data_IF_873134171837
#
_entry.id   IF_873134171837
#
_cell.length_a   1.000
_cell.length_b   1.000
_cell.length_c   1.000
_cell.angle_alpha   90.00
_cell.angle_beta   90.00
_cell.angle_gamma   90.00
#
_symmetry.space_group_name_H-M   'P 1'
#
loop_
_entity.id
_entity.type
_entity.pdbx_description
1 polymer ?
#
# COMPACT_ATOMS: atom_id res chain seq x y z
N UNK A 1 -10.11 23.38 -16.37
CA UNK A 1 -8.74 22.37 -15.23
C UNK A 1 -9.71 20.81 -15.97
N UNK A 2 -9.04 19.93 -15.94
CA UNK A 2 -9.35 18.61 -16.36
C UNK A 2 -9.81 18.49 -14.81
N UNK A 3 -11.14 17.13 -14.90
CA UNK A 3 -12.10 16.90 -13.88
C UNK A 3 -11.36 15.79 -13.14
N UNK A 4 -11.24 15.76 -11.97
CA UNK A 4 -10.70 15.44 -10.58
C UNK A 4 -11.95 14.40 -10.06
N UNK A 5 -11.51 13.09 -9.60
CA UNK A 5 -12.21 12.32 -8.55
C UNK A 5 -11.85 13.07 -7.59
N UNK A 6 -13.07 13.24 -6.71
CA UNK A 6 -13.23 13.94 -5.29
C UNK A 6 -12.76 12.36 -4.11
N UNK A 7 -11.59 12.51 -3.31
CA UNK A 7 -11.33 11.78 -2.50
C UNK A 7 -11.63 12.10 -0.89
N UNK A 8 -12.00 11.44 -0.14
CA UNK A 8 -11.64 11.55 1.28
C UNK A 8 -10.64 10.38 2.04
N UNK A 9 -10.26 10.69 3.24
CA UNK A 9 -9.18 9.84 3.70
C UNK A 9 -9.84 10.22 5.36
N UNK A 10 -10.09 8.73 5.80
CA UNK A 10 -10.53 8.43 7.32
C UNK A 10 -9.89 8.49 7.80
N UNK A 11 -8.87 8.63 9.11
CA UNK A 11 -8.15 8.57 10.13
C UNK A 11 -6.83 9.25 9.99
N UNK A 12 -6.84 10.74 10.28
CA UNK A 12 -5.97 11.60 10.63
C UNK A 12 -4.88 11.54 11.45
N UNK A 13 -4.27 10.19 11.36
CA UNK A 13 -2.89 9.88 11.85
C UNK A 13 -1.78 10.47 10.99
N UNK A 14 -0.33 9.73 10.99
CA UNK A 14 0.42 9.88 10.54
C UNK A 14 0.35 8.90 8.57
N UNK A 15 -0.42 7.94 8.74
CA UNK A 15 -0.30 7.39 7.88
C UNK A 15 -1.72 8.34 6.78
N UNK A 16 -2.60 8.58 6.90
CA UNK A 16 -3.93 9.79 6.42
C UNK A 16 -3.08 11.27 6.03
N UNK A 17 -2.57 12.19 7.52
CA UNK A 17 -1.49 12.92 7.04
C UNK A 17 -0.90 12.63 5.73
N UNK A 18 0.28 12.01 5.78
CA UNK A 18 1.18 12.14 4.17
C UNK A 18 0.22 11.49 3.15
N UNK A 19 -0.91 10.58 2.95
CA UNK A 19 -1.85 10.54 1.81
C UNK A 19 -2.34 11.87 1.56
N UNK A 20 -3.15 12.92 2.72
CA UNK A 20 -3.29 13.95 2.01
C UNK A 20 -2.04 14.58 1.28
N UNK A 21 -0.83 14.78 1.51
CA UNK A 21 0.28 15.65 0.61
C UNK A 21 0.65 14.62 -0.38
N UNK A 22 0.45 13.28 -0.61
CA UNK A 22 0.09 12.74 -1.93
C UNK A 22 -0.28 13.53 -2.54
N UNK A 23 -2.07 13.21 -2.03
CA UNK A 23 -3.71 13.91 -3.22
C UNK A 23 -3.01 15.08 -3.72
N UNK A 24 -2.22 15.86 -2.70
CA UNK A 24 -2.54 17.16 -3.27
C UNK A 24 -1.62 17.27 -4.69
N UNK A 25 -1.03 16.46 -5.09
CA UNK A 25 0.62 16.44 -5.85
C UNK A 25 -0.30 15.25 -6.89
N UNK A 26 -1.73 14.64 -6.60
CA UNK A 26 -2.16 13.42 -7.61
C UNK A 26 -2.32 14.35 -9.17
N UNK A 27 -2.71 13.81 -10.33
CA UNK A 27 -3.00 14.30 -11.12
C UNK A 27 -4.73 14.28 -11.78
N UNK A 28 -5.07 13.03 -11.07
CA UNK A 28 -6.43 12.66 -11.19
C UNK A 28 -7.52 12.78 -10.04
N UNK A 29 -6.75 12.91 -8.15
CA UNK A 29 -7.46 13.18 -7.53
C UNK A 29 -7.42 14.43 -6.52
N UNK A 30 -8.52 14.84 -6.08
CA UNK A 30 -9.02 16.05 -5.42
C UNK A 30 -9.11 15.89 -3.83
N UNK A 31 -8.32 16.19 -3.09
CA UNK A 31 -8.78 15.98 -1.49
C UNK A 31 -9.98 16.82 -1.06
N UNK A 32 -10.80 15.76 -0.94
CA UNK A 32 -11.89 16.57 -0.58
C UNK A 32 -12.64 16.30 0.62
N UNK A 33 -12.18 15.73 1.83
CA UNK A 33 -12.45 15.69 3.11
C UNK A 33 -11.27 14.91 3.62
N UNK A 34 -10.87 15.19 4.91
CA UNK A 34 -10.12 14.83 6.02
C UNK A 34 -11.18 14.24 7.35
N UNK A 35 -11.53 13.03 7.48
CA UNK A 35 -12.39 12.81 8.42
C UNK A 35 -11.39 12.23 9.71
N UNK A 36 -12.23 12.37 11.05
CA UNK A 36 -11.30 12.06 12.56
C UNK A 36 -12.61 11.81 13.20
N UNK A 37 -12.79 11.13 14.30
CA UNK A 37 -13.54 11.16 15.37
C UNK A 37 -13.46 11.85 16.73
N UNK A 38 -12.11 12.60 16.64
CA UNK A 38 -11.41 13.79 17.65
C UNK A 38 -10.91 14.90 16.37
N UNK A 39 -11.13 16.26 17.68
CA UNK A 39 -10.35 16.84 17.22
C UNK A 39 -9.14 16.10 17.01
N UNK A 40 -7.68 16.29 16.14
CA UNK A 40 -6.42 15.74 16.59
C UNK A 40 -5.38 16.78 15.40
N UNK A 41 -4.52 16.42 15.54
CA UNK A 41 -3.31 17.17 14.99
C UNK A 41 -3.54 17.05 13.53
N UNK A 42 -3.90 15.52 13.01
CA UNK A 42 -4.19 15.89 11.91
C UNK A 42 -4.97 16.38 10.98
N UNK A 43 -6.29 16.47 12.32
CA UNK A 43 -7.44 17.24 11.55
C UNK A 43 -7.58 18.93 11.58
N UNK A 44 -6.31 19.50 12.26
CA UNK A 44 -6.06 20.88 12.56
C UNK A 44 -4.99 21.17 11.29
N UNK A 45 -3.98 20.07 11.36
CA UNK A 45 -3.23 20.32 9.86
C UNK A 45 -4.12 19.95 8.62
N UNK A 46 -5.29 19.58 8.51
CA UNK A 46 -6.00 19.39 7.40
C UNK A 46 -6.69 20.92 7.01
N UNK A 47 -7.40 21.05 8.42
CA UNK A 47 -7.97 22.65 8.29
C UNK A 47 -7.01 23.92 7.79
N UNK A 48 -5.82 23.61 8.06
CA UNK A 48 -4.69 24.62 7.65
C UNK A 48 -4.33 24.75 6.33
N UNK A 49 -4.58 23.59 5.53
CA UNK A 49 -4.17 23.28 4.52
C UNK A 49 -5.60 23.93 3.72
N UNK A 50 -6.80 24.00 4.06
CA UNK A 50 -7.96 24.56 3.60
C UNK A 50 -8.91 22.99 3.04
N UNK A 51 -8.39 22.18 3.20
CA UNK A 51 -9.30 20.62 3.90
C UNK A 51 -10.53 20.69 4.55
N UNK A 52 -11.52 20.67 3.70
CA UNK A 52 -12.74 20.32 4.85
C UNK A 52 -12.97 19.23 5.96
N UNK A 53 -13.00 19.02 6.90
CA UNK A 53 -13.24 18.36 7.45
C UNK A 53 -13.98 17.78 9.08
N UNK A 54 -14.13 16.74 9.32
CA UNK A 54 -15.35 16.10 9.89
C UNK A 54 -14.72 15.72 10.89
N UNK A 55 -15.12 15.42 12.92
CA UNK A 55 -15.00 14.64 13.65
C UNK A 55 -16.60 13.64 14.15
N UNK A 56 -16.98 13.44 12.70
CA UNK A 56 -18.06 12.39 13.15
C UNK A 56 -17.63 11.24 12.42
N UNK A 57 -16.46 10.80 11.71
CA UNK A 57 -15.87 9.70 11.52
C UNK A 57 -16.23 9.55 9.97
N UNK A 58 -16.74 8.07 9.21
CA UNK A 58 -17.05 7.76 8.11
C UNK A 58 -18.71 8.74 7.56
N UNK A 59 -19.49 9.21 8.85
CA UNK A 59 -20.53 9.48 8.62
C UNK A 59 -20.57 10.67 8.39
N UNK A 60 -20.24 11.60 9.06
CA UNK A 60 -19.94 12.78 8.75
C UNK A 60 -19.11 13.14 7.67
N UNK A 61 -18.27 12.21 6.90
CA UNK A 61 -17.66 12.11 5.56
C UNK A 61 -18.46 11.81 4.40
N UNK A 62 -19.80 11.20 5.14
CA UNK A 62 -20.78 10.58 3.92
C UNK A 62 -21.85 11.72 3.80
N UNK A 63 -22.03 12.64 4.72
CA UNK A 63 -22.58 13.06 5.18
C UNK A 63 -22.72 14.99 4.12
N UNK A 64 -21.52 15.28 4.51
CA UNK A 64 -20.94 16.66 4.39
C UNK A 64 -19.68 16.64 3.34
N UNK A 65 -19.64 15.66 2.40
CA UNK A 65 -18.64 15.21 1.71
C UNK A 65 -18.88 14.93 0.34
N UNK A 66 -19.35 15.94 -0.31
CA UNK A 66 -20.24 16.56 -1.24
C UNK A 66 -19.22 15.59 -2.94
N UNK A 67 -19.91 14.48 -3.41
CA UNK A 67 -19.65 13.88 -4.38
C UNK A 67 -17.96 13.12 -4.29
N UNK A 68 -17.44 12.99 -2.82
CA UNK A 68 -16.39 11.90 -2.81
C UNK A 68 -16.97 10.53 -3.17
N UNK A 69 -15.97 9.60 -4.01
CA UNK A 69 -15.83 8.55 -4.86
C UNK A 69 -15.32 7.09 -4.65
N UNK A 70 -14.19 7.92 -4.17
CA UNK A 70 -12.56 7.20 -3.60
C UNK A 70 -12.64 7.46 -1.89
N UNK A 71 -12.52 6.86 -1.27
CA UNK A 71 -11.86 6.73 0.79
C UNK A 71 -10.60 5.96 0.79
N UNK A 72 -9.97 6.81 1.76
CA UNK A 72 -8.70 6.36 2.08
C UNK A 72 -9.19 5.77 3.35
N UNK A 73 -9.31 4.27 3.78
CA UNK A 73 -9.34 4.22 5.03
C UNK A 73 -8.01 3.79 5.66
N UNK A 74 -7.65 4.80 6.85
CA UNK A 74 -6.33 4.71 7.18
C UNK A 74 -6.07 4.74 9.02
N UNK A 75 -7.61 3.80 9.43
CA UNK A 75 -7.99 3.65 10.81
C UNK A 75 -7.55 2.34 11.25
N UNK A 76 -8.24 1.51 11.81
CA UNK A 76 -8.09 0.48 12.44
C UNK A 76 -9.09 -1.03 11.87
N UNK A 77 -8.88 -2.17 11.36
CA UNK A 77 -9.47 -3.25 11.18
C UNK A 77 -11.09 -3.34 11.83
N UNK A 78 -10.71 -3.37 13.12
CA UNK A 78 -12.25 -3.35 13.88
C UNK A 78 -13.15 -1.84 13.18
N UNK A 79 -12.94 -0.57 13.13
CA UNK A 79 -12.92 0.36 12.38
C UNK A 79 -13.37 0.34 11.16
N UNK A 80 -13.03 -0.32 10.43
CA UNK A 80 -12.73 -0.89 8.72
C UNK A 80 -13.72 -1.31 8.77
N UNK A 81 -13.72 -3.01 8.94
CA UNK A 81 -14.92 -4.39 9.47
C UNK A 81 -16.26 -3.69 9.79
N UNK A 82 -16.23 -3.07 10.96
CA UNK A 82 -17.72 -2.72 11.76
C UNK A 82 -18.95 -1.82 10.73
N UNK A 83 -17.51 -0.54 10.85
CA UNK A 83 -18.50 0.67 9.86
C UNK A 83 -18.05 1.03 9.35
N UNK A 84 -17.01 1.37 8.83
CA UNK A 84 -16.09 2.26 7.25
C UNK A 84 -16.55 1.51 6.21
N UNK A 85 -16.17 0.35 5.83
CA UNK A 85 -16.43 -0.44 5.03
C UNK A 85 -17.85 -0.66 4.29
N UNK A 86 -18.72 -1.38 5.58
CA UNK A 86 -20.16 -1.43 4.86
C UNK A 86 -20.95 0.42 4.80
N UNK A 87 -20.31 1.12 5.07
CA UNK A 87 -21.13 2.41 5.06
C UNK A 87 -20.97 3.07 3.63
N UNK A 88 -19.54 2.77 3.56
CA UNK A 88 -18.86 3.28 2.40
C UNK A 88 -19.48 2.39 1.28
N UNK A 89 -19.90 1.04 1.23
CA UNK A 89 -20.24 0.06 0.10
C UNK A 89 -21.52 0.17 0.22
N UNK A 90 -22.53 0.53 0.88
CA UNK A 90 -23.69 1.05 1.04
C UNK A 90 -24.31 2.04 -0.14
N UNK A 91 -23.22 3.89 0.53
CA UNK A 91 -23.04 4.38 -0.31
C UNK A 91 -22.15 4.51 -1.94
N UNK A 92 -21.83 3.90 -2.11
CA UNK A 92 -21.83 3.30 -3.51
C UNK A 92 -19.91 3.98 -3.83
N UNK A 93 -19.42 3.90 -2.60
CA UNK A 93 -18.43 5.09 -2.45
C UNK A 93 -16.96 3.92 -2.32
N UNK A 94 -16.09 3.78 -3.51
CA UNK A 94 -14.67 2.83 -3.02
C UNK A 94 -13.76 2.97 -2.12
N UNK A 95 -13.68 1.59 -1.46
CA UNK A 95 -12.90 1.92 0.01
C UNK A 95 -11.60 1.29 -0.26
N UNK A 96 -10.44 2.30 -0.33
CA UNK A 96 -9.09 2.34 -0.56
C UNK A 96 -8.39 1.72 1.42
N UNK A 97 -8.62 0.11 1.50
CA UNK A 97 -8.23 0.03 2.80
C UNK A 97 -6.88 -0.51 3.08
N UNK A 98 -6.76 0.28 4.05
CA UNK A 98 -4.94 0.35 4.37
C UNK A 98 -4.80 -0.47 5.85
N UNK A 99 -5.75 -0.70 6.18
CA UNK A 99 -5.79 -1.47 7.65
C UNK A 99 -5.63 -3.01 7.33
N UNK A 100 -5.42 -4.18 8.66
CA UNK A 100 -5.69 -5.01 8.52
C UNK A 100 -6.83 -5.90 8.81
N UNK A 101 -8.00 -5.38 7.82
CA UNK A 101 -9.47 -5.99 7.81
C UNK A 101 -9.37 -6.92 6.53
N UNK A 102 -8.47 -6.87 5.66
CA UNK A 102 -8.71 -7.76 4.48
C UNK A 102 -10.24 -8.02 4.34
N UNK A 103 -11.24 -7.14 4.36
CA UNK A 103 -12.40 -7.76 3.63
C UNK A 103 -12.46 -7.46 2.38
N UNK A 104 -11.90 -6.96 1.54
CA UNK A 104 -12.01 -6.71 0.33
C UNK A 104 -10.77 -7.50 -0.34
N UNK A 105 -10.30 -8.23 -1.57
CA UNK A 105 -9.66 -8.49 -2.27
C UNK A 105 -7.88 -8.01 -1.99
N UNK A 106 -6.64 -8.40 -2.00
CA UNK A 106 -5.59 -7.85 -1.61
C UNK A 106 -5.24 -6.80 -3.14
N UNK A 107 -4.60 -6.24 -2.39
CA UNK A 107 -4.26 -5.18 -3.77
C UNK A 107 -2.99 -5.22 -3.71
N UNK A 108 -2.01 -5.50 -5.02
CA UNK A 108 -0.51 -4.69 -5.12
C UNK A 108 -0.73 -4.45 -6.97
N UNK A 109 -0.19 -2.86 -6.91
CA UNK A 109 -0.60 -2.24 -7.88
C UNK A 109 0.19 -2.89 -9.13
N UNK A 110 0.76 -3.04 -9.26
CA UNK A 110 1.31 -3.56 -10.49
C UNK A 110 1.42 -5.23 -10.61
N UNK A 111 0.72 -5.60 -9.61
CA UNK A 111 0.34 -7.18 -10.12
C UNK A 111 -0.94 -7.60 -10.51
N UNK A 112 -1.82 -7.01 -9.60
CA UNK A 112 -3.11 -7.13 -10.05
C UNK A 112 -4.25 -6.49 -10.17
N UNK A 113 -3.93 -4.62 -10.13
CA UNK A 113 -5.28 -3.53 -10.01
C UNK A 113 -6.19 -4.08 -10.83
N UNK A 114 -5.21 -4.43 -12.04
CA UNK A 114 -6.22 -4.36 -13.48
C UNK A 114 -7.28 -5.26 -13.24
N UNK A 115 -7.34 -6.41 -12.68
CA UNK A 115 -8.59 -7.29 -12.32
C UNK A 115 -9.51 -6.56 -11.15
N UNK A 116 -8.67 -5.77 -10.42
CA UNK A 116 -9.95 -5.30 -9.28
C UNK A 116 -10.30 -3.81 -9.35
N UNK A 117 -10.33 -2.97 -10.48
CA UNK A 117 -10.35 -1.87 -10.86
C UNK A 117 -12.21 -1.84 -10.13
N UNK A 118 -13.06 -2.66 -10.55
CA UNK A 118 -14.31 -2.95 -10.32
C UNK A 118 -14.76 -3.23 -8.87
N UNK A 119 -13.45 -2.95 -8.57
CA UNK A 119 -13.98 -3.24 -6.78
C UNK A 119 -14.56 -2.80 -6.18
N UNK A 120 -15.46 -2.50 -5.10
CA UNK A 120 -15.96 -1.49 -4.06
C UNK A 120 -14.89 -1.34 -3.01
N UNK A 121 -14.29 -2.12 -2.47
CA UNK A 121 -13.48 -2.70 -1.22
C UNK A 121 -11.60 -3.42 -1.69
N UNK A 122 -10.82 -2.81 -1.88
CA UNK A 122 -9.45 -3.01 -1.70
C UNK A 122 -8.61 -2.66 -0.87
N UNK A 123 -7.71 -4.14 -0.19
CA UNK A 123 -7.27 -4.17 0.54
C UNK A 123 -5.75 -4.10 0.21
N UNK A 124 -5.05 -3.12 0.80
CA UNK A 124 -3.72 -2.86 0.70
C UNK A 124 -2.35 -3.49 1.21
N UNK A 125 -3.15 -4.87 1.47
CA UNK A 125 -1.92 -5.93 2.26
C UNK A 125 -0.81 -4.78 3.65
N UNK A 126 -0.27 -4.78 3.37
CA UNK A 126 0.67 -4.11 4.81
C UNK A 126 1.83 -3.70 3.50
N UNK A 127 2.33 -2.65 4.67
CA UNK A 127 3.83 -1.79 4.18
C UNK A 127 5.00 -2.70 3.64
N UNK A 128 4.81 -4.16 4.48
CA UNK A 128 5.98 -4.79 3.97
C UNK A 128 5.60 -5.86 2.95
N UNK A 129 4.22 -6.39 2.36
CA UNK A 129 3.41 -6.70 1.71
C UNK A 129 3.76 -5.96 -0.12
N UNK A 130 3.99 -4.42 0.21
CA UNK A 130 3.80 -3.44 -1.00
C UNK A 130 5.40 -3.64 -1.64
N UNK A 131 6.23 -3.96 -0.62
CA UNK A 131 7.78 -3.91 -0.96
C UNK A 131 8.17 -5.30 -1.12
N UNK A 132 7.77 -6.26 -1.08
CA UNK A 132 8.48 -7.65 -1.40
C UNK A 132 7.26 -8.72 -2.21
N UNK A 133 6.01 -8.34 -2.17
CA UNK A 133 5.42 -9.22 -3.01
C UNK A 133 5.17 -9.18 -4.65
N UNK A 134 5.69 -7.44 -5.06
CA UNK A 134 6.14 -7.39 -6.73
C UNK A 134 7.23 -8.11 -7.23
N UNK A 135 8.20 -8.06 -5.78
CA UNK A 135 9.57 -9.33 -6.11
C UNK A 135 9.15 -10.39 -6.36
N UNK A 136 8.51 -11.32 -5.58
CA UNK A 136 8.13 -12.41 -5.65
C UNK A 136 7.13 -13.22 -6.46
N UNK A 137 6.34 -11.93 -7.35
CA UNK A 137 5.87 -12.04 -8.46
C UNK A 137 6.23 -11.96 -10.10
N UNK A 138 7.53 -11.01 -9.54
CA UNK A 138 8.35 -11.39 -10.76
C UNK A 138 9.39 -12.12 -11.02
N UNK A 139 9.47 -13.14 -9.49
CA UNK A 139 10.23 -14.68 -10.01
C UNK A 139 9.05 -15.63 -10.41
N UNK A 140 7.72 -15.40 -9.60
CA UNK A 140 6.72 -16.86 -9.97
C UNK A 140 6.02 -16.43 -10.97
N UNK A 141 6.25 -15.67 -12.05
CA UNK A 141 5.76 -15.49 -13.04
C UNK A 141 6.72 -16.09 -14.28
N UNK A 142 7.84 -16.43 -13.92
CA UNK A 142 9.02 -16.85 -14.70
C UNK A 142 9.25 -18.22 -14.55
N UNK A 143 9.23 -18.54 -13.04
CA UNK A 143 9.67 -19.41 -12.77
C UNK A 143 8.96 -20.84 -11.90
N UNK A 144 7.83 -20.06 -11.26
CA UNK A 144 6.63 -20.87 -10.49
C UNK A 144 7.56 -20.25 -9.29
N UNK A 145 7.07 -20.31 -7.99
CA UNK A 145 7.68 -20.08 -6.81
C UNK A 145 7.12 -21.37 -5.92
N UNK A 146 7.62 -22.25 -5.37
CA UNK A 146 7.25 -23.39 -4.26
C UNK A 146 7.20 -22.43 -3.13
N UNK A 147 8.27 -21.90 -2.53
CA UNK A 147 7.75 -20.82 -1.43
C UNK A 147 8.51 -19.46 -1.44
N UNK A 148 8.01 -18.91 -0.94
CA UNK A 148 8.55 -17.55 -0.34
C UNK A 148 8.38 -17.37 1.24
N UNK A 149 9.48 -16.25 1.03
CA UNK A 149 9.65 -15.99 2.72
C UNK A 149 10.36 -14.35 2.43
N UNK A 150 9.69 -13.53 3.20
CA UNK A 150 10.05 -11.80 3.38
C UNK A 150 10.49 -11.85 4.99
N UNK A 151 11.22 -11.28 4.68
CA UNK A 151 11.85 -10.10 6.60
C UNK A 151 12.15 -9.17 5.77
N UNK A 152 10.61 -8.87 6.58
CA UNK A 152 10.59 -6.66 6.35
C UNK A 152 11.20 -5.90 7.83
N UNK A 153 12.74 -5.17 7.45
CA UNK A 153 13.04 -4.98 8.44
C UNK A 153 13.01 -3.11 8.38
N UNK A 154 12.20 -2.71 9.09
CA UNK A 154 11.60 -1.23 9.36
C UNK A 154 12.17 -0.71 10.75
N UNK A 155 12.42 0.60 10.49
CA UNK A 155 13.11 1.90 11.45
C UNK A 155 12.15 1.52 13.10
N UNK A 156 12.45 1.57 14.02
CA UNK A 156 11.21 0.93 15.70
C UNK A 156 10.45 2.83 15.27
N UNK A 157 11.33 3.60 14.92
CA UNK A 157 10.99 4.62 14.77
C UNK A 157 9.47 5.46 13.88
N UNK A 158 9.77 4.12 12.91
CA UNK A 158 8.55 4.31 12.01
C UNK A 158 7.27 3.66 12.49
N UNK A 159 7.55 2.29 13.13
CA UNK A 159 6.39 1.45 13.63
C UNK A 159 5.58 2.06 15.27
N UNK A 160 4.73 2.96 14.68
CA UNK A 160 3.74 3.31 15.05
C UNK A 160 2.94 2.25 16.38
N UNK A 161 2.09 3.10 17.22
CA UNK A 161 1.53 2.27 17.94
C UNK A 161 0.27 0.94 17.24
N UNK A 162 0.00 1.57 15.93
CA UNK A 162 -0.89 0.15 15.20
C UNK A 162 -0.17 -0.67 14.70
N UNK A 163 1.52 -0.54 14.33
CA UNK A 163 1.51 -1.65 13.78
C UNK A 163 3.14 -2.34 14.36
N UNK A 164 2.53 -1.81 16.02
CA UNK A 164 3.05 -2.76 17.11
C UNK A 164 1.90 -3.54 17.77
N UNK A 165 0.68 -3.00 17.41
CA UNK A 165 -0.56 -3.64 18.27
C UNK A 165 -0.96 -4.69 16.68
N UNK A 166 -0.79 -5.04 16.00
CA UNK A 166 -1.11 -5.77 15.10
C UNK A 166 0.10 -6.78 14.14
N UNK A 167 1.00 -6.78 14.61
CA UNK A 167 2.23 -7.22 14.41
C UNK A 167 1.56 -9.19 13.78
N UNK A 168 0.79 -9.49 14.49
CA UNK A 168 0.31 -10.89 14.20
C UNK A 168 -0.14 -10.62 12.92
N UNK A 169 -1.45 -9.63 12.44
CA UNK A 169 -1.92 -10.00 12.07
C UNK A 169 -1.17 -8.84 10.33
N UNK A 170 -0.33 -8.81 10.64
CA UNK A 170 0.87 -8.24 9.79
C UNK A 170 1.43 -9.26 9.26
N UNK A 171 2.14 -10.28 9.70
CA UNK A 171 2.36 -11.76 9.29
C UNK A 171 1.58 -12.61 8.54
N UNK A 172 0.12 -12.79 9.02
CA UNK A 172 -0.68 -13.51 8.55
C UNK A 172 -1.34 -12.62 6.98
N UNK A 173 -1.56 -11.88 7.19
CA UNK A 173 -2.17 -10.83 6.12
C UNK A 173 -0.65 -11.07 5.09
N UNK A 174 0.48 -10.46 5.54
CA UNK A 174 1.54 -10.58 4.25
C UNK A 174 1.61 -11.81 4.07
N UNK A 175 1.84 -13.15 4.63
CA UNK A 175 1.88 -14.13 4.04
C UNK A 175 1.07 -14.52 3.16
N UNK A 176 -0.56 -14.27 3.97
CA UNK A 176 -1.57 -14.78 2.60
C UNK A 176 -1.49 -14.55 1.01
N UNK A 177 -1.42 -13.24 0.87
CA UNK A 177 -0.94 -12.21 -0.16
C UNK A 177 0.19 -12.53 -0.69
N UNK A 178 1.23 -13.00 0.05
CA UNK A 178 2.78 -13.60 -0.51
C UNK A 178 2.10 -14.84 -1.73
N UNK A 179 1.14 -15.68 -1.06
CA UNK A 179 0.52 -17.04 -1.83
C UNK A 179 -0.33 -16.40 -3.32
N UNK A 180 -1.32 -15.27 -2.82
CA UNK A 180 -2.67 -15.34 -3.49
C UNK A 180 -2.35 -14.51 -4.54
N UNK A 181 -1.51 -13.24 -3.94
CA UNK A 181 -1.09 -12.22 -5.23
C UNK A 181 0.32 -12.55 -5.85
N UNK A 182 1.04 -13.04 -4.35
CA UNK A 182 2.75 -13.21 -5.26
C UNK A 182 2.75 -14.72 -6.04
N UNK A 183 2.05 -15.53 -5.72
CA UNK A 183 2.12 -16.86 -6.48
C UNK A 183 3.00 -17.88 -6.25
N UNK A 184 3.35 -17.44 -4.86
CA UNK A 184 4.10 -18.68 -4.35
C UNK A 184 2.89 -19.97 -3.61
N UNK A 185 2.91 -21.42 -3.43
CA UNK A 185 2.10 -22.24 -3.06
C UNK A 185 2.25 -22.34 -1.33
N UNK A 186 3.54 -21.56 -1.21
CA UNK A 186 3.59 -21.52 0.49
C UNK A 186 4.50 -20.08 0.87
N UNK A 187 3.48 -19.08 1.15
CA UNK A 187 3.92 -18.12 1.92
C UNK A 187 4.47 -17.64 3.43
N UNK A 188 5.39 -16.84 3.80
CA UNK A 188 5.92 -16.43 5.23
C UNK A 188 6.55 -15.43 5.20
N UNK A 189 6.19 -14.32 6.16
CA UNK A 189 6.34 -13.16 6.09
C UNK A 189 6.71 -12.56 7.93
N UNK A 190 8.23 -12.20 8.34
CA UNK A 190 8.68 -11.90 9.51
C UNK A 190 8.62 -10.27 9.23
N UNK A 191 8.71 -9.55 10.16
CA UNK A 191 8.53 -8.31 10.87
C UNK A 191 9.73 -8.03 11.91
N UNK A 192 10.83 -6.96 11.86
CA UNK A 192 12.05 -6.77 12.41
C UNK A 192 11.72 -5.51 12.76
N UNK A 193 11.64 -5.00 13.96
CA UNK A 193 11.45 -3.44 14.23
C UNK A 193 13.08 -2.96 14.78
N UNK A 194 13.81 -2.32 13.48
CA UNK A 194 14.78 -2.22 13.99
C UNK A 194 15.51 -0.87 15.31
N UNK A 195 15.94 -1.27 16.13
CA UNK A 195 16.14 0.36 16.65
C UNK A 195 17.35 1.03 17.05
N UNK A 196 18.12 0.99 15.49
CA UNK A 196 19.55 1.41 15.81
C UNK A 196 19.24 3.07 15.43
N UNK A 197 20.41 4.11 15.94
CA UNK A 197 20.72 5.11 15.36
C UNK A 197 21.84 5.50 14.81
N UNK A 198 22.00 6.37 13.83
CA UNK A 198 20.24 6.89 12.96
C UNK A 198 19.50 5.80 13.23
N UNK A 199 18.28 6.37 12.50
CA UNK A 199 17.37 5.44 11.94
C UNK A 199 17.41 4.48 10.66
N UNK A 200 17.44 3.45 10.25
CA UNK A 200 18.14 2.85 9.68
C UNK A 200 16.56 2.97 8.36
N UNK A 201 16.80 3.11 6.79
CA UNK A 201 15.79 2.92 6.14
C UNK A 201 15.42 1.24 5.85
N UNK A 202 13.83 1.45 5.32
CA UNK A 202 13.30 0.28 5.04
C UNK A 202 13.89 -0.55 4.40
N UNK A 203 14.22 -1.98 5.02
CA UNK A 203 15.27 -2.77 4.41
C UNK A 203 14.60 -4.17 4.47
N UNK A 204 14.62 -4.88 2.58
CA UNK A 204 13.64 -6.08 2.83
C UNK A 204 14.50 -7.15 2.29
N UNK A 205 14.46 -8.41 2.62
CA UNK A 205 15.23 -9.47 2.35
C UNK A 205 13.74 -10.62 1.93
N UNK A 206 14.20 -10.86 0.23
CA UNK A 206 12.88 -11.86 -0.34
C UNK A 206 13.62 -13.05 -0.62
N UNK A 207 13.38 -14.09 0.02
CA UNK A 207 13.99 -15.41 -0.54
C UNK A 207 12.21 -16.22 -1.54
N UNK A 208 13.30 -16.67 -2.57
CA UNK A 208 11.84 -17.86 -3.12
C UNK A 208 12.48 -18.57 -3.96
N UNK A 209 12.11 -19.74 -3.54
CA UNK A 209 12.30 -21.04 -3.67
C UNK A 209 11.95 -21.33 -5.24
N UNK A 210 12.24 -21.46 -6.37
CA UNK A 210 11.52 -21.37 -7.73
C UNK A 210 11.27 -23.11 -7.70
N UNK A 211 10.39 -23.18 -8.37
CA UNK A 211 9.60 -24.36 -9.02
C UNK A 211 10.42 -24.65 -10.50
N UNK A 212 10.31 -24.35 -11.32
CA UNK A 212 11.43 -24.99 -12.38
C UNK A 212 12.43 -24.48 -12.43
N UNK A 213 13.58 -25.58 -12.30
CA UNK A 213 14.89 -25.09 -12.01
C UNK A 213 15.81 -25.05 -13.36
N UNK A 214 14.99 -25.41 -14.51
CA UNK A 214 15.93 -25.35 -15.85
C UNK A 214 15.39 -24.07 -16.20
N UNK A 215 14.72 -22.63 -15.65
CA UNK A 215 14.45 -22.14 -16.02
C UNK A 215 15.99 -21.00 -15.73
N UNK A 216 17.09 -20.29 -16.27
CA UNK A 216 17.94 -19.56 -16.58
C UNK A 216 17.93 -18.56 -15.42
N UNK A 217 18.67 -18.28 -14.45
CA UNK A 217 18.89 -16.92 -13.94
C UNK A 217 18.45 -15.74 -14.32
N UNK A 218 19.51 -15.99 -15.22
CA UNK A 218 18.78 -14.49 -16.09
C UNK A 218 17.85 -13.90 -16.47
N UNK A 219 17.11 -14.53 -16.76
CA UNK A 219 15.45 -14.81 -17.03
C UNK A 219 14.71 -14.38 -15.95
N UNK A 220 15.33 -14.53 -14.58
CA UNK A 220 14.57 -14.18 -13.14
C UNK A 220 14.74 -13.05 -12.98
N UNK A 221 16.54 -12.81 -12.96
CA UNK A 221 16.99 -11.72 -12.66
C UNK A 221 16.57 -10.23 -13.73
N UNK A 222 16.57 -10.52 -15.02
CA UNK A 222 15.99 -9.52 -16.01
C UNK A 222 14.46 -9.83 -15.63
N UNK A 223 14.05 -10.23 -14.80
CA UNK A 223 12.48 -9.68 -14.41
C UNK A 223 11.75 -9.55 -13.61
N UNK A 224 12.98 -9.68 -12.06
CA UNK A 224 13.21 -8.56 -11.18
C UNK A 224 13.60 -7.52 -11.42
N UNK A 225 14.77 -7.36 -12.35
CA UNK A 225 15.34 -5.41 -12.70
C UNK A 225 13.92 -4.57 -13.10
N UNK A 226 13.40 -5.32 -14.38
CA UNK A 226 11.80 -4.36 -14.87
C UNK A 226 11.18 -4.35 -13.47
N UNK A 227 10.47 -5.55 -12.91
CA UNK A 227 9.67 -4.90 -11.56
C UNK A 227 10.19 -4.06 -10.76
N UNK A 228 11.44 -3.71 -10.47
CA UNK A 228 12.07 -2.71 -9.92
C UNK A 228 11.92 -1.20 -10.28
N UNK A 229 12.49 -1.30 -11.65
CA UNK A 229 12.14 -0.13 -12.74
C UNK A 229 10.72 -0.03 -12.39
N UNK A 230 9.35 -0.29 -12.76
CA UNK A 230 8.07 -0.38 -12.72
C UNK A 230 7.90 0.44 -11.29
N UNK A 231 8.07 -0.63 -10.40
CA UNK A 231 7.98 -0.22 -8.99
C UNK A 231 8.46 1.76 -8.99
N UNK A 232 9.38 2.13 -9.32
CA UNK A 232 9.53 3.23 -8.88
C UNK A 232 9.04 5.03 -9.88
N UNK A 233 7.95 3.93 -11.06
CA UNK A 233 6.92 5.02 -11.11
C UNK A 233 5.91 5.58 -10.00
N UNK A 234 5.53 4.55 -8.67
CA UNK A 234 4.64 5.44 -8.18
C UNK A 234 6.11 5.32 -6.77
N UNK A 235 7.03 4.42 -6.45
CA UNK A 235 8.14 4.65 -5.34
C UNK A 235 9.24 5.00 -5.72
N UNK A 236 9.56 6.35 -6.22
CA UNK A 236 10.86 6.77 -6.61
C UNK A 236 12.24 6.27 -5.82
N UNK A 237 12.08 6.27 -4.60
CA UNK A 237 12.93 5.90 -3.42
C UNK A 237 12.88 3.94 -2.96
N UNK A 238 12.53 3.21 -4.08
CA UNK A 238 12.44 1.93 -4.60
C UNK A 238 13.85 1.41 -5.03
N UNK A 239 14.59 0.29 -4.38
CA UNK A 239 16.31 0.03 -5.12
C UNK A 239 16.64 -0.90 -4.64
N UNK A 240 16.96 -2.08 -5.37
CA UNK A 240 17.53 -2.81 -5.36
C UNK A 240 19.54 -2.37 -4.21
N UNK A 241 19.45 -3.42 -3.14
CA UNK A 241 20.60 -2.79 -2.02
C UNK A 241 21.96 -3.69 -2.59
N UNK A 242 21.84 -5.39 -3.63
CA UNK A 242 22.73 -5.48 -4.20
C UNK A 242 22.14 -6.34 -5.24
N UNK A 243 22.38 -6.78 -6.02
CA UNK A 243 22.19 -7.38 -7.21
C UNK A 243 21.53 -8.91 -6.92
N UNK A 244 20.31 -9.29 -7.63
CA UNK A 244 19.77 -10.53 -7.08
C UNK A 244 20.52 -11.84 -7.36
N UNK A 245 20.71 -12.35 -6.80
CA UNK A 245 21.57 -14.26 -6.55
C UNK A 245 20.86 -15.17 -6.31
N UNK A 246 21.24 -15.78 -6.88
CA UNK A 246 20.36 -17.87 -7.06
C UNK A 246 21.21 -18.45 -6.48
N UNK A 247 21.26 -19.13 -5.41
CA UNK A 247 21.93 -20.30 -4.73
C UNK A 247 21.23 -21.63 -5.11
N UNK A 248 21.42 -22.72 -5.35
CA UNK A 248 20.33 -23.89 -6.03
C UNK A 248 19.25 -23.06 -6.55
N UNK A 249 18.10 -23.65 -6.12
CA UNK A 249 16.45 -23.03 -6.17
C UNK A 249 16.14 -21.93 -5.26
N UNK A 250 17.07 -21.82 -4.67
CA UNK A 250 17.30 -20.27 -3.96
C UNK A 250 17.25 -19.19 -4.82
N UNK A 251 16.78 -18.35 -5.10
CA UNK A 251 16.75 -16.65 -5.38
C UNK A 251 16.28 -16.00 -4.26
N UNK A 252 17.65 -15.03 -4.28
CA UNK A 252 17.64 -13.43 -3.19
C UNK A 252 17.54 -12.33 -3.07
N UNK A 253 16.91 -11.70 -3.11
CA UNK A 253 16.51 -10.52 -3.19
C UNK A 253 16.76 -9.67 -2.27
N UNK A 254 17.29 -8.57 -2.02
CA UNK A 254 17.84 -7.01 -1.06
C UNK A 254 17.23 -5.59 -1.53
N UNK A 255 15.88 -5.48 -1.10
CA UNK A 255 15.40 -3.70 -1.44
C UNK A 255 15.53 -3.05 -0.31
N UNK A 256 15.49 -1.89 -0.48
CA UNK A 256 15.57 -0.94 0.24
C UNK A 256 14.37 0.30 -0.44
N UNK A 257 13.60 0.68 0.41
CA UNK A 257 12.40 1.87 0.64
C UNK A 257 13.26 2.43 0.96
N UNK A 258 13.38 4.09 0.17
CA UNK A 258 13.77 5.52 0.79
C UNK A 258 11.95 6.14 0.47
N UNK A 259 11.42 6.89 1.68
CA UNK A 259 10.56 7.79 1.77
C UNK A 259 10.97 9.18 0.98
N UNK A 260 9.80 9.67 0.76
CA UNK A 260 9.93 10.84 0.07
C UNK A 260 10.13 12.14 0.48
N UNK A 261 10.03 11.72 2.14
CA UNK A 261 10.06 12.97 3.35
C UNK A 261 8.76 13.93 2.66
N UNK A 262 7.49 14.06 2.15
CA UNK A 262 6.52 14.61 2.62
C UNK A 262 6.18 14.86 3.35
N UNK A 263 5.92 14.61 4.90
CA UNK A 263 5.38 14.32 5.56
C UNK A 263 5.69 13.69 7.04
N UNK A 264 6.31 12.34 6.52
CA UNK A 264 7.04 11.35 7.05
C UNK A 264 8.41 11.91 6.53
N UNK A 265 9.63 11.58 7.81
CA UNK A 265 10.95 10.80 7.46
C UNK A 265 11.03 10.06 6.38
N UNK A 266 12.67 10.25 5.98
CA UNK A 266 13.04 9.26 4.77
C UNK A 266 13.09 8.13 5.17
N UNK A 267 13.44 7.39 6.51
CA UNK A 267 13.58 6.66 6.86
C UNK A 267 12.27 6.06 7.35
N UNK A 268 11.11 6.34 7.11
CA UNK A 268 10.20 5.52 7.41
C UNK A 268 9.36 5.33 5.75
N UNK A 269 10.25 4.40 4.91
CA UNK A 269 9.77 3.47 3.95
C UNK A 269 8.44 2.67 3.85
N UNK A 270 8.45 1.94 5.08
CA UNK A 270 7.66 1.68 5.11
C UNK A 270 5.93 2.18 4.74
N UNK A 271 6.17 3.46 5.43
CA UNK A 271 4.60 4.36 5.40
C UNK A 271 4.91 4.90 3.74
N UNK A 272 5.70 5.12 3.70
CA UNK A 272 5.64 6.25 2.35
C UNK A 272 5.10 4.93 1.15
N UNK A 273 5.94 3.93 1.02
CA UNK A 273 5.55 2.20 0.19
C UNK A 273 3.74 2.27 0.08
N UNK A 274 3.30 2.19 1.12
CA UNK A 274 1.51 1.68 1.64
C UNK A 274 0.91 2.90 0.87
N UNK A 275 1.28 4.17 1.45
CA UNK A 275 0.42 5.28 1.10
C UNK A 275 0.75 5.36 -0.72
N UNK A 276 2.03 5.62 -0.98
CA UNK A 276 2.21 5.57 -2.50
C UNK A 276 1.30 4.40 -3.37
N UNK A 277 1.27 3.34 -2.89
CA UNK A 277 0.27 2.05 -3.52
C UNK A 277 -0.99 2.17 -3.68
N UNK A 278 -1.23 3.18 -2.55
CA UNK A 278 -2.91 3.37 -2.57
C UNK A 278 -3.08 4.36 -3.16
N UNK A 279 -2.38 5.28 -2.73
CA UNK A 279 -2.53 6.33 -4.14
C UNK A 279 -2.20 6.18 -5.95
N UNK A 280 -1.57 5.51 -6.24
CA UNK A 280 -1.54 4.94 -7.67
C UNK A 280 -2.24 3.84 -7.79
N UNK A 281 -3.31 2.87 -6.87
CA UNK A 281 -4.31 2.14 -6.79
C UNK A 281 -5.40 3.02 -7.28
N UNK A 282 -5.70 4.36 -6.43
CA UNK A 282 -6.74 5.06 -6.14
C UNK A 282 -6.78 6.11 -7.88
N UNK A 283 -5.30 6.39 -8.30
CA UNK A 283 -5.24 7.10 -9.80
C UNK A 283 -5.79 6.51 -10.78
N UNK A 284 -5.32 4.92 -10.46
CA UNK A 284 -6.08 3.70 -11.89
C UNK A 284 -7.43 4.10 -11.78
N UNK A 285 -7.91 3.84 -10.57
CA UNK A 285 -9.58 3.83 -10.64
C UNK A 285 -10.59 5.16 -11.42
N UNK A 286 -9.47 6.54 -10.62
CA UNK A 286 -9.69 7.57 -11.30
C UNK A 286 -9.56 7.76 -12.42
N UNK A 287 -8.61 6.93 -13.03
CA UNK A 287 -8.65 7.21 -14.80
C UNK A 287 -9.97 6.43 -15.51
N UNK A 288 -10.01 5.55 -14.80
CA UNK A 288 -11.28 4.52 -15.53
C UNK A 288 -12.26 5.77 -14.98
N UNK A 289 -12.79 6.00 -13.83
CA UNK A 289 -14.19 6.72 -13.66
C UNK A 289 -13.94 7.91 -14.72
N UNK A 290 -13.53 8.29 -14.96
CA UNK A 290 -13.25 9.70 -15.85
C UNK A 290 -13.31 9.27 -17.45
N UNK A 291 -12.90 8.63 -17.56
CA UNK A 291 -12.66 7.79 -19.32
C UNK A 291 -14.30 7.53 -19.22
N UNK A 292 -15.33 6.83 -18.03
CA UNK A 292 -16.62 6.35 -18.42
C UNK A 292 -17.48 7.60 -18.23
N UNK A 293 -17.05 8.87 -17.07
CA UNK A 293 -17.69 9.76 -17.11
C UNK A 293 -17.86 10.87 -18.12
N UNK A 294 -17.05 10.51 -19.02
CA UNK A 294 -16.34 11.61 -20.41
C UNK A 294 -17.30 10.81 -21.83
N UNK A 295 -17.92 9.76 -21.81
CA UNK A 295 -19.07 9.19 -22.43
C UNK A 295 -20.49 9.28 -22.31
N UNK A 296 -20.77 10.21 -21.56
CA UNK A 296 -22.19 10.64 -20.96
C UNK A 296 -22.59 11.81 -21.82
#
# INVERSE_FOLDING_TARGET
MADKIKVGVIGPGNIGSDLMYKIFRSKNLEMAMMAGIVESEGIKRAKGFGVPTTIEGVDGLIKDGEDIKIVFDATSAAAHLKFNGPKLKENGIVAIDLTPAAIGPYCVPLVNLDKLADEQDINMVTCGGQATIPIVYAVSRVAGAEYAEIIACISSKSAGPGTRANMDEFTETTSKAIEVVGGADKGKAIIVLNPAEPPLMMTNTIHVRVKDKKVPFKKIEKSILEMVEELKSYVPGYQLRVPPTMDGDRVTTIVQVEGQADFLPAYSGNLDIINSAAVAAAEKIAEKMLAEGGNK
#
